data_IF_330588927348
#
_entry.id   IF_330588927348
#
_cell.length_a   1.000
_cell.length_b   1.000
_cell.length_c   1.000
_cell.angle_alpha   90.00
_cell.angle_beta   90.00
_cell.angle_gamma   90.00
#
_symmetry.space_group_name_H-M   'P 1'
#
loop_
_entity.id
_entity.type
_entity.pdbx_description
1 polymer ?
#
# COMPACT_ATOMS: atom_id res chain seq x y z
N UNK A 1 -29.84 -13.25 26.59
CA UNK A 1 -29.69 -11.66 25.69
C UNK A 1 -27.91 -11.59 26.07
N UNK A 2 -27.40 -11.44 27.52
CA UNK A 2 -26.13 -10.99 27.20
C UNK A 2 -25.02 -12.32 26.67
N UNK A 3 -25.62 -13.53 26.58
CA UNK A 3 -25.11 -14.54 26.27
C UNK A 3 -25.07 -14.33 24.77
N UNK A 4 -26.17 -14.38 24.24
CA UNK A 4 -26.42 -14.65 22.78
C UNK A 4 -25.76 -13.25 21.96
N UNK A 5 -25.91 -12.19 23.00
CA UNK A 5 -24.92 -11.04 21.93
C UNK A 5 -23.74 -11.22 21.69
N UNK A 6 -22.73 -11.96 23.06
CA UNK A 6 -21.36 -12.50 23.18
C UNK A 6 -21.06 -13.00 22.19
N UNK A 7 -21.87 -14.27 21.79
CA UNK A 7 -21.69 -15.12 20.85
C UNK A 7 -22.32 -14.61 19.50
N UNK A 8 -22.80 -13.78 19.07
CA UNK A 8 -22.74 -13.10 18.05
C UNK A 8 -22.10 -12.23 17.46
N UNK A 9 -21.37 -11.47 18.62
CA UNK A 9 -20.23 -10.23 18.63
C UNK A 9 -18.81 -11.04 17.70
N UNK A 10 -18.81 -12.61 19.02
CA UNK A 10 -17.74 -13.60 18.37
C UNK A 10 -17.93 -13.81 17.25
N UNK A 11 -18.64 -14.44 16.96
CA UNK A 11 -19.07 -15.09 15.34
C UNK A 11 -18.76 -13.84 14.21
N UNK A 12 -19.49 -12.44 14.48
CA UNK A 12 -18.96 -11.44 13.42
C UNK A 12 -17.44 -11.14 13.43
N UNK A 13 -16.78 -11.09 14.72
CA UNK A 13 -15.21 -10.78 14.79
C UNK A 13 -14.54 -12.08 13.80
N UNK A 14 -15.02 -13.51 13.94
CA UNK A 14 -14.10 -14.21 13.38
C UNK A 14 -14.62 -13.84 11.53
N UNK A 15 -15.92 -13.90 11.34
CA UNK A 15 -15.83 -13.73 9.88
C UNK A 15 -15.34 -12.72 8.93
N UNK A 16 -14.96 -11.55 9.77
CA UNK A 16 -14.17 -10.31 9.75
C UNK A 16 -12.76 -10.73 9.64
N UNK A 17 -12.15 -11.54 10.90
CA UNK A 17 -10.78 -11.79 10.52
C UNK A 17 -10.78 -13.05 9.63
N UNK A 18 -11.60 -14.16 9.18
CA UNK A 18 -11.48 -14.98 7.87
C UNK A 18 -11.66 -14.42 6.80
N UNK A 19 -12.50 -13.33 6.69
CA UNK A 19 -12.86 -12.52 5.36
C UNK A 19 -12.09 -12.27 4.55
N UNK A 20 -11.21 -10.77 5.44
CA UNK A 20 -9.79 -10.64 4.92
C UNK A 20 -8.76 -11.10 4.75
N UNK A 21 -8.28 -12.27 5.24
CA UNK A 21 -7.29 -13.12 4.17
C UNK A 21 -7.97 -13.78 2.89
N UNK A 22 -8.76 -14.13 2.99
CA UNK A 22 -10.07 -14.73 1.59
C UNK A 22 -9.79 -13.54 0.85
N UNK A 23 -10.27 -12.41 0.86
CA UNK A 23 -10.70 -11.54 0.28
C UNK A 23 -9.15 -10.95 -0.44
N UNK A 24 -7.51 -11.21 0.04
CA UNK A 24 -7.07 -11.04 -0.08
C UNK A 24 -5.94 -12.28 -0.78
N UNK A 25 -6.53 -13.44 -0.35
CA UNK A 25 -6.05 -14.32 -1.70
C UNK A 25 -7.02 -14.02 -3.11
N UNK A 26 -7.90 -14.12 -2.91
CA UNK A 26 -8.73 -14.16 -3.97
C UNK A 26 -8.27 -12.54 -5.05
N UNK A 27 -7.95 -11.41 -4.65
CA UNK A 27 -7.39 -10.41 -5.45
C UNK A 27 -6.32 -10.76 -5.67
N UNK A 28 -5.50 -11.34 -5.44
CA UNK A 28 -4.39 -12.22 -5.36
C UNK A 28 -4.45 -12.63 -6.54
N UNK A 29 -4.94 -13.48 -6.61
CA UNK A 29 -5.41 -15.08 -7.74
C UNK A 29 -5.88 -14.32 -9.15
N UNK A 30 -6.93 -13.18 -8.59
CA UNK A 30 -7.23 -12.65 -9.91
C UNK A 30 -6.53 -11.49 -10.90
N UNK A 31 -5.59 -11.06 -9.67
CA UNK A 31 -4.44 -10.19 -10.06
C UNK A 31 -3.17 -11.27 -11.47
N UNK A 32 -3.34 -12.14 -10.84
CA UNK A 32 -2.44 -13.30 -11.49
C UNK A 32 -2.64 -13.83 -12.57
N UNK A 33 -4.08 -14.02 -12.69
CA UNK A 33 -4.54 -14.42 -13.81
C UNK A 33 -4.81 -13.69 -14.90
N UNK A 34 -4.69 -12.31 -14.27
CA UNK A 34 -4.74 -10.76 -15.20
C UNK A 34 -3.44 -10.56 -15.89
N UNK A 35 -2.16 -11.22 -15.58
CA UNK A 35 -0.67 -10.52 -15.70
C UNK A 35 -0.62 -9.07 -14.82
N UNK A 36 -1.69 -8.76 -14.03
CA UNK A 36 -1.09 -7.67 -13.17
C UNK A 36 -0.31 -7.64 -11.98
N UNK A 37 0.79 -8.51 -11.92
CA UNK A 37 1.58 -8.16 -11.05
C UNK A 37 2.29 -8.04 -11.97
N UNK A 38 3.32 -6.84 -10.87
CA UNK A 38 4.72 -6.37 -11.10
C UNK A 38 6.08 -7.36 -10.16
N UNK A 39 5.49 -6.92 -9.30
CA UNK A 39 6.37 -8.48 -8.19
C UNK A 39 5.34 -8.67 -7.27
N UNK A 40 6.78 -9.53 -5.93
CA UNK A 40 5.87 -9.86 -5.09
C UNK A 40 4.48 -8.89 -3.93
N UNK A 41 5.46 -7.28 -3.91
CA UNK A 41 4.55 -6.56 -3.24
C UNK A 41 4.09 -5.53 -4.48
N UNK A 42 3.51 -5.70 -5.40
CA UNK A 42 3.01 -4.66 -6.38
C UNK A 42 2.08 -5.27 -7.17
N UNK A 43 0.92 -5.11 -7.65
CA UNK A 43 0.05 -5.01 -8.78
C UNK A 43 -0.54 -3.67 -9.19
N UNK A 44 -0.98 -3.97 -10.30
CA UNK A 44 -1.38 -2.65 -11.22
C UNK A 44 -2.97 -3.01 -11.39
N UNK A 45 -3.61 -1.56 -11.34
CA UNK A 45 -5.30 -1.67 -11.25
C UNK A 45 -4.69 -0.74 -12.49
N UNK A 46 -6.22 -0.88 -13.71
CA UNK A 46 -6.56 -0.08 -14.49
C UNK A 46 -7.32 0.83 -14.09
N UNK A 47 -6.98 2.36 -14.30
CA UNK A 47 -8.04 3.29 -13.64
C UNK A 47 -9.11 3.64 -14.92
N UNK A 48 -9.92 4.31 -14.76
CA UNK A 48 -11.19 4.81 -15.78
C UNK A 48 -10.63 6.08 -16.70
N UNK A 49 -9.23 6.50 -16.24
CA UNK A 49 -8.41 7.50 -17.75
C UNK A 49 -7.98 6.77 -18.48
N UNK A 50 -8.00 5.69 -18.51
CA UNK A 50 -6.62 4.69 -19.39
C UNK A 50 -4.86 4.93 -18.28
N UNK A 51 -5.10 5.80 -17.70
CA UNK A 51 -3.84 5.32 -16.44
C UNK A 51 -3.70 3.77 -16.30
N UNK A 52 -2.68 3.80 -15.34
CA UNK A 52 -2.60 2.60 -14.48
C UNK A 52 -2.21 2.67 -12.97
N UNK A 53 -3.08 2.37 -11.57
CA UNK A 53 -2.59 2.70 -10.63
C UNK A 53 -1.48 1.43 -9.80
N UNK A 54 -0.81 1.76 -8.85
CA UNK A 54 -0.08 0.76 -8.54
C UNK A 54 -0.47 0.64 -6.68
N UNK A 55 -0.84 -0.14 -6.45
CA UNK A 55 -1.51 -1.06 -5.69
C UNK A 55 -0.28 -2.04 -5.11
N UNK A 56 -0.19 -1.90 -3.32
CA UNK A 56 0.15 -3.25 -2.95
C UNK A 56 -0.61 -4.61 -2.54
N UNK A 57 -0.09 -5.59 -2.98
CA UNK A 57 -0.24 -6.90 -2.88
C UNK A 57 -1.11 -7.18 -1.52
N UNK A 58 -1.96 -7.25 -1.28
CA UNK A 58 -2.59 -7.89 0.30
C UNK A 58 -2.32 -8.99 0.86
N UNK A 59 -1.89 -10.14 -0.15
CA UNK A 59 -1.47 -11.53 0.04
C UNK A 59 -0.28 -11.40 0.37
N UNK A 60 0.76 -10.52 0.32
CA UNK A 60 1.79 -10.65 1.29
C UNK A 60 2.45 -9.46 2.18
N UNK A 61 0.67 -9.31 2.69
CA UNK A 61 0.69 -8.10 3.32
C UNK A 61 2.02 -7.95 4.64
N UNK A 62 3.02 -7.37 4.11
CA UNK A 62 4.60 -6.89 4.66
C UNK A 62 5.00 -8.26 4.84
N UNK A 63 4.96 -9.17 4.48
CA UNK A 63 6.44 -9.97 5.02
C UNK A 63 8.24 -9.45 4.85
N UNK A 64 8.67 -8.72 5.94
CA UNK A 64 10.09 -8.48 5.95
C UNK A 64 10.53 -7.23 4.68
N UNK A 65 9.58 -6.26 4.62
CA UNK A 65 10.59 -4.85 3.91
C UNK A 65 10.93 -3.91 4.76
N UNK A 66 12.16 -4.16 5.05
CA UNK A 66 12.49 -2.30 5.80
C UNK A 66 12.58 -1.68 4.46
N UNK A 67 12.42 -0.29 5.36
CA UNK A 67 12.28 0.85 4.42
C UNK A 67 13.11 0.67 3.04
N UNK A 68 14.28 0.29 3.11
CA UNK A 68 15.54 -0.22 1.65
C UNK A 68 14.88 -0.88 0.44
N UNK A 69 14.04 -1.92 1.26
CA UNK A 69 14.05 -3.06 0.35
C UNK A 69 12.74 -3.14 -0.15
N UNK A 70 11.48 -2.21 0.61
CA UNK A 70 10.30 -0.99 0.01
C UNK A 70 10.33 -0.59 -0.98
N UNK A 71 11.68 0.16 -0.93
CA UNK A 71 12.22 1.56 -1.96
C UNK A 71 12.32 0.21 -3.57
N UNK A 72 13.12 -0.75 -3.29
CA UNK A 72 13.73 -1.02 -3.89
C UNK A 72 12.95 -1.86 -4.65
N UNK A 73 11.56 -2.45 -3.86
CA UNK A 73 10.74 -3.32 -4.60
C UNK A 73 9.69 -2.29 -5.50
N UNK A 74 9.42 -0.95 -4.98
CA UNK A 74 8.61 -0.20 -6.00
C UNK A 74 9.21 0.08 -7.15
N UNK A 75 11.06 0.40 -7.10
CA UNK A 75 11.44 1.14 -8.55
C UNK A 75 11.36 -0.05 -9.10
N UNK A 76 11.91 -1.18 -8.57
CA UNK A 76 11.44 -2.65 -9.87
C UNK A 76 10.07 -2.93 -10.38
N UNK A 77 9.13 -2.61 -9.51
CA UNK A 77 8.05 -2.46 -10.23
C UNK A 77 7.74 -1.72 -11.33
N UNK A 78 8.00 -0.37 -10.87
CA UNK A 78 8.27 0.39 -12.14
C UNK A 78 8.79 0.63 -13.33
N UNK A 79 10.19 -0.30 -13.18
CA UNK A 79 10.15 -0.91 -14.30
C UNK A 79 9.99 -1.69 -15.02
N UNK A 80 9.31 -2.73 -14.24
CA UNK A 80 8.63 -4.00 -14.87
C UNK A 80 7.73 -3.10 -15.76
N UNK A 81 6.88 -2.50 -15.13
CA UNK A 81 5.37 -1.60 -15.74
C UNK A 81 6.11 -1.11 -16.69
N UNK A 82 7.15 -0.40 -16.78
CA UNK A 82 7.42 0.44 -18.14
C UNK A 82 7.91 -0.41 -19.00
N UNK A 83 8.40 -1.29 -18.73
CA UNK A 83 9.04 -2.50 -20.08
C UNK A 83 7.93 -3.22 -20.39
N UNK A 84 6.77 -3.10 -20.33
CA UNK A 84 5.77 -3.68 -20.37
C UNK A 84 4.76 -2.80 -21.09
N UNK A 85 4.53 -1.69 -20.58
CA UNK A 85 3.72 -0.07 -20.81
C UNK A 85 4.25 0.71 -21.11
N UNK A 86 4.93 1.24 -21.93
CA UNK A 86 6.09 2.41 -22.44
C UNK A 86 5.21 3.44 -22.14
N UNK A 87 4.38 3.76 -23.03
CA UNK A 87 3.28 4.75 -23.03
C UNK A 87 2.37 5.05 -22.02
N UNK A 88 1.90 4.50 -21.25
CA UNK A 88 1.07 4.25 -20.73
C UNK A 88 1.28 5.25 -18.76
N UNK A 89 0.68 5.87 -18.23
CA UNK A 89 1.11 6.89 -16.96
C UNK A 89 0.73 5.62 -15.63
N UNK A 90 1.73 5.64 -15.20
CA UNK A 90 1.83 5.10 -13.92
C UNK A 90 1.55 6.06 -12.09
N UNK A 91 0.61 5.50 -11.59
CA UNK A 91 0.32 6.98 -10.63
C UNK A 91 0.41 5.41 -9.15
N UNK A 92 1.07 6.24 -8.36
CA UNK A 92 1.29 5.41 -7.42
C UNK A 92 0.51 6.76 -6.15
N UNK A 93 -0.45 5.70 -5.21
CA UNK A 93 -1.45 6.54 -4.26
C UNK A 93 -0.50 5.85 -2.85
N UNK A 94 0.06 6.71 -2.08
CA UNK A 94 0.75 6.28 -1.00
C UNK A 94 0.01 7.06 0.75
N UNK A 95 -0.41 6.98 1.42
CA UNK A 95 -0.19 7.69 2.98
C UNK A 95 0.91 7.76 3.96
N UNK A 96 1.91 6.22 3.69
CA UNK A 96 2.89 6.25 4.51
C UNK A 96 4.18 6.69 3.98
N UNK A 97 4.41 6.80 3.12
CA UNK A 97 5.46 7.33 2.66
C UNK A 97 5.80 8.28 1.25
N UNK A 98 5.73 9.62 2.08
CA UNK A 98 5.76 10.79 1.19
C UNK A 98 7.12 11.16 1.13
N UNK A 99 7.78 11.17 0.01
CA UNK A 99 8.61 11.64 -0.56
C UNK A 99 8.85 13.28 -0.35
N UNK A 100 9.39 13.79 0.37
CA UNK A 100 9.56 15.50 -0.01
C UNK A 100 9.72 16.32 -0.94
N UNK A 101 10.88 15.41 -2.19
CA UNK A 101 11.78 16.10 -3.26
C UNK A 101 11.17 15.75 -4.60
N UNK A 102 10.22 15.39 -4.66
CA UNK A 102 10.08 15.25 -6.18
C UNK A 102 8.08 16.29 -6.71
N UNK A 103 7.33 15.52 -7.47
CA UNK A 103 6.01 16.22 -8.12
C UNK A 103 4.85 15.59 -7.87
N UNK A 104 5.04 15.12 -6.28
CA UNK A 104 3.86 14.57 -5.34
C UNK A 104 2.61 15.55 -5.04
N UNK A 105 1.44 15.23 -5.74
CA UNK A 105 0.51 16.44 -6.09
C UNK A 105 -0.49 15.42 -4.63
N UNK A 106 -0.43 16.38 -3.77
CA UNK A 106 -1.50 16.33 -2.92
C UNK A 106 -3.16 15.86 -3.46
N UNK A 107 -3.46 15.05 -3.12
CA UNK A 107 -5.14 14.75 -3.79
C UNK A 107 -6.13 14.95 -2.81
N UNK A 108 -7.36 15.56 -3.56
CA UNK A 108 -8.27 15.78 -2.99
C UNK A 108 -8.71 15.05 -3.06
N UNK A 109 -9.12 13.83 -0.94
CA UNK A 109 -9.62 12.90 -1.44
C UNK A 109 -10.51 12.72 -0.39
N UNK A 110 -11.97 12.21 -0.72
CA UNK A 110 -13.22 12.35 0.04
C UNK A 110 -12.50 12.00 1.50
N UNK A 111 -13.47 12.63 2.76
CA UNK A 111 -13.36 11.83 3.94
C UNK A 111 -13.70 10.74 3.99
N UNK A 112 -14.87 9.79 3.75
CA UNK A 112 -14.96 8.60 3.44
C UNK A 112 -14.05 7.55 3.16
N UNK A 113 -13.03 7.91 2.10
CA UNK A 113 -12.59 7.25 1.16
C UNK A 113 -11.01 7.43 1.74
N UNK A 114 -10.67 8.79 2.68
CA UNK A 114 -9.41 8.90 3.28
C UNK A 114 -9.47 8.26 4.87
N UNK A 115 -10.58 8.15 4.60
CA UNK A 115 -10.90 7.40 6.29
C UNK A 115 -10.67 6.17 6.67
N UNK A 116 -11.21 5.28 5.07
CA UNK A 116 -10.82 3.83 4.78
C UNK A 116 -9.38 3.61 3.86
N UNK A 117 -8.52 4.54 3.21
CA UNK A 117 -7.23 4.41 3.21
C UNK A 117 -6.50 4.63 4.86
N UNK A 118 -6.64 5.43 5.52
CA UNK A 118 -6.04 5.36 7.13
C UNK A 118 -6.29 3.93 7.90
N UNK A 119 -7.55 3.51 7.87
CA UNK A 119 -7.63 2.43 8.34
C UNK A 119 -7.23 1.16 7.83
N UNK A 120 -6.53 1.04 6.62
CA UNK A 120 -5.63 0.36 5.69
C UNK A 120 -4.32 0.38 6.31
N UNK A 121 -3.72 1.67 5.88
CA UNK A 121 -2.61 1.82 6.47
C UNK A 121 -2.17 1.63 7.97
N UNK A 122 -3.29 1.75 8.83
CA UNK A 122 -2.63 1.27 10.28
C UNK A 122 -3.03 -0.24 10.46
N UNK A 123 -3.66 -0.92 10.06
CA UNK A 123 -3.92 -2.32 9.52
C UNK A 123 -2.49 -2.81 8.99
N UNK A 124 -1.96 -2.13 7.59
CA UNK A 124 -0.36 -2.74 7.12
C UNK A 124 0.60 -2.38 8.28
N UNK A 125 0.29 -1.49 9.08
CA UNK A 125 1.59 -1.03 10.19
C UNK A 125 1.21 -2.11 11.30
N UNK A 126 0.50 -2.48 11.61
CA UNK A 126 -0.35 -2.93 12.94
C UNK A 126 0.53 -4.96 12.25
N UNK A 127 -0.15 -5.46 11.15
CA UNK A 127 0.39 -6.52 10.55
C UNK A 127 1.67 -6.95 10.93
N UNK A 128 2.60 -5.43 10.36
CA UNK A 128 4.37 -5.93 10.03
C UNK A 128 4.57 -6.00 11.56
N UNK A 129 4.89 -7.45 11.87
CA UNK A 129 6.12 -7.78 12.58
C UNK A 129 7.48 -6.92 13.23
N UNK A 130 7.64 -6.57 12.12
CA UNK A 130 8.99 -5.64 12.19
C UNK A 130 8.71 -3.79 12.62
N UNK A 131 7.64 -3.88 12.73
CA UNK A 131 7.31 -2.49 13.69
C UNK A 131 7.36 -2.25 14.92
N UNK A 132 6.86 -3.21 15.61
CA UNK A 132 7.14 -3.99 17.24
C UNK A 132 9.09 -3.61 17.81
N UNK A 133 9.45 -2.58 16.87
CA UNK A 133 10.32 -2.67 17.89
C UNK A 133 10.64 -1.21 18.41
N UNK A 134 11.73 -0.96 19.16
CA UNK A 134 12.07 0.17 19.45
C UNK A 134 13.21 1.41 18.92
N UNK A 135 12.93 2.52 18.29
CA UNK A 135 13.60 3.14 17.12
C UNK A 135 13.92 4.59 18.85
N UNK A 136 15.20 4.78 18.90
CA UNK A 136 15.13 6.36 19.31
C UNK A 136 14.50 6.32 20.74
N UNK A 137 14.51 5.19 21.62
CA UNK A 137 13.17 5.34 22.75
C UNK A 137 12.00 5.71 22.05
N UNK A 138 11.66 5.76 20.93
CA UNK A 138 9.91 5.71 20.58
C UNK A 138 9.89 3.97 20.02
N UNK A 139 8.40 3.55 20.17
CA UNK A 139 8.02 2.37 19.73
C UNK A 139 7.62 2.84 17.83
N UNK A 140 8.05 2.58 17.02
CA UNK A 140 8.05 2.35 15.86
C UNK A 140 6.48 2.06 15.39
N UNK A 141 5.77 1.50 15.74
CA UNK A 141 4.74 1.61 14.97
C UNK A 141 3.85 2.56 15.87
N UNK A 142 3.95 3.26 16.98
CA UNK A 142 3.60 4.53 17.21
C UNK A 142 3.66 5.50 16.15
N UNK A 143 4.94 5.61 15.95
CA UNK A 143 5.74 6.51 15.30
C UNK A 143 4.66 6.47 13.88
N UNK A 144 4.80 4.99 13.26
CA UNK A 144 4.28 5.14 11.91
C UNK A 144 2.71 5.27 11.99
N UNK A 145 1.55 5.18 13.11
CA UNK A 145 0.26 5.78 13.11
C UNK A 145 -0.13 6.79 13.01
N UNK A 146 1.17 7.80 13.83
CA UNK A 146 1.70 9.41 13.74
C UNK A 146 0.92 9.21 12.42
N UNK A 147 2.34 9.41 11.81
CA UNK A 147 2.75 9.68 10.56
C UNK A 147 1.63 9.16 9.64
N UNK A 148 0.65 8.11 9.51
CA UNK A 148 -0.45 7.85 8.82
C UNK A 148 -1.53 8.83 9.17
N UNK A 149 -1.41 9.09 10.55
CA UNK A 149 -2.77 10.04 10.45
C UNK A 149 -2.46 11.47 10.33
N UNK A 150 -1.48 11.98 10.73
CA UNK A 150 -0.72 13.38 10.08
C UNK A 150 -0.62 13.31 8.19
N UNK A 151 -0.44 12.50 7.80
CA UNK A 151 -0.56 12.20 6.75
C UNK A 151 -1.59 12.69 5.84
N UNK A 152 -1.00 13.54 4.50
CA UNK A 152 -2.44 13.76 3.55
C UNK A 152 -1.81 12.67 2.11
N UNK A 153 -3.08 12.47 1.69
CA UNK A 153 -2.82 11.30 0.16
C UNK A 153 -2.31 11.98 -0.85
N UNK A 154 -0.95 11.21 -1.76
CA UNK A 154 -0.54 12.00 -2.41
C UNK A 154 -0.55 11.67 -3.64
N UNK A 155 -0.61 11.55 -4.81
CA UNK A 155 -0.28 11.04 -5.83
C UNK A 155 1.12 11.39 -5.74
N UNK A 156 1.53 9.73 -6.87
CA UNK A 156 3.03 10.29 -7.70
C UNK A 156 2.68 9.78 -8.93
N UNK A 157 2.70 10.89 -9.80
CA UNK A 157 2.94 10.98 -11.34
C UNK A 157 4.56 9.85 -11.34
N UNK A 158 4.27 8.74 -11.55
CA UNK A 158 5.44 7.30 -12.05
C UNK A 158 6.24 7.62 -13.08
N UNK A 159 5.49 7.79 -13.82
CA UNK A 159 6.29 7.64 -15.28
C UNK A 159 5.16 8.34 -15.98
N UNK A 160 6.11 9.68 -16.56
CA UNK A 160 5.65 10.85 -17.66
C UNK A 160 7.18 11.37 -18.48
N UNK A 161 8.27 11.54 -17.47
CA UNK A 161 9.30 11.94 -18.33
C UNK A 161 10.21 12.17 -17.15
N UNK A 162 10.39 11.28 -16.16
CA UNK A 162 11.54 11.81 -14.85
C UNK A 162 12.07 10.59 -14.50
N UNK A 163 13.02 10.06 -15.03
CA UNK A 163 14.01 8.89 -14.78
C UNK A 163 15.18 9.15 -14.23
N UNK A 164 15.95 10.71 -14.51
CA UNK A 164 17.04 10.84 -13.98
C UNK A 164 17.18 10.91 -12.58
N UNK A 165 16.10 11.05 -11.72
CA UNK A 165 15.67 11.63 -10.21
C UNK A 165 15.76 10.00 -9.58
N UNK A 166 15.20 8.87 -9.95
CA UNK A 166 14.78 7.83 -9.26
C UNK A 166 15.90 6.90 -9.15
N UNK A 167 17.25 7.27 -9.71
CA UNK A 167 18.30 6.60 -9.68
C UNK A 167 19.32 6.99 -8.24
N UNK A 168 18.84 7.90 -7.76
CA UNK A 168 19.32 8.69 -6.18
C UNK A 168 18.61 7.86 -5.31
N UNK A 169 17.53 6.74 -5.39
CA UNK A 169 16.77 6.38 -4.23
C UNK A 169 18.01 4.96 -4.38
N UNK A 170 18.54 4.57 -4.60
CA UNK A 170 19.34 3.21 -4.55
C UNK A 170 21.20 3.46 -3.73
N UNK A 171 21.38 4.03 -3.69
CA UNK A 171 23.17 4.92 -3.08
C UNK A 171 22.71 5.10 -1.75
#
# INVERSE_FOLDING_TARGET
MLLEASETFIYIVLLILIAIPVSSVFVSLYARLQNRYLNRYFIILPRKNGGYELHYQPLHGFYYARERKFHRMIVEAIRIFQMNNPDCMLVANTLTFVSRSRGSMPVQTPRPLLTFLRFMAYFLVLLNLANYRQVKRQWRIAQLIRNVHQSRPVYYVVVAEQLGELYNWSN
#
